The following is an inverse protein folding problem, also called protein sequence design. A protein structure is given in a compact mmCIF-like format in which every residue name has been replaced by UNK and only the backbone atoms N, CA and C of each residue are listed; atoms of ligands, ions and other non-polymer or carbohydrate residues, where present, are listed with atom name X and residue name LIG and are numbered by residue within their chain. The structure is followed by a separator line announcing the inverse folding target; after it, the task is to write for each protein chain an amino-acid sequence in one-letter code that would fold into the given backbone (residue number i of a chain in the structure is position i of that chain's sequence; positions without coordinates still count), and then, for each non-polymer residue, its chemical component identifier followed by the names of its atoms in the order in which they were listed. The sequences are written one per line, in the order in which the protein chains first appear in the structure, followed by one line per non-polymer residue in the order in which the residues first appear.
data_IF_017093866615
#
_entry.id   IF_017093866615
#
_cell.length_a   1.000
_cell.length_b   1.000
_cell.length_c   1.000
_cell.angle_alpha   90.00
_cell.angle_beta   90.00
_cell.angle_gamma   90.00
#
_symmetry.space_group_name_H-M   'P 1'
#
loop_
_entity.id
_entity.type
_entity.pdbx_description
1 polymer ?
#
# COMPACT_ATOMS: atom_id res chain seq x y z
N UNK A 1 5.12 -16.13 21.12
CA UNK A 1 6.47 -15.95 20.57
C UNK A 1 6.67 -16.75 19.33
N UNK A 2 5.88 -16.30 18.38
CA UNK A 2 5.97 -17.20 17.04
C UNK A 2 7.23 -16.78 16.30
N UNK A 3 8.38 -17.77 15.64
CA UNK A 3 9.24 -17.76 15.64
C UNK A 3 8.98 -17.40 13.69
N UNK A 4 9.16 -16.59 13.22
CA UNK A 4 9.18 -16.47 11.80
C UNK A 4 10.25 -16.89 11.12
N UNK A 5 10.15 -17.98 10.08
CA UNK A 5 11.07 -18.74 9.52
C UNK A 5 11.04 -17.48 8.14
N UNK A 6 12.59 -17.22 8.54
CA UNK A 6 13.18 -16.68 7.18
C UNK A 6 13.17 -17.26 5.95
N UNK A 7 13.13 -17.16 5.06
CA UNK A 7 13.32 -18.16 4.09
C UNK A 7 14.10 -17.48 3.06
N UNK A 8 15.24 -17.86 3.72
CA UNK A 8 16.43 -16.61 3.12
C UNK A 8 17.04 -17.93 1.86
N UNK A 9 16.60 -17.66 0.79
CA UNK A 9 16.97 -17.95 -0.71
C UNK A 9 18.39 -17.25 -1.10
N UNK A 10 19.61 -18.46 -0.54
CA UNK A 10 20.67 -17.78 -0.74
C UNK A 10 21.23 -17.21 -2.29
N UNK A 11 20.11 -17.81 -3.42
CA UNK A 11 20.87 -17.77 -4.31
C UNK A 11 19.49 -17.19 -5.44
N UNK A 12 19.61 -16.27 -6.46
CA UNK A 12 18.98 -15.45 -6.81
C UNK A 12 18.45 -16.69 -7.91
N UNK A 13 17.21 -15.93 -8.74
CA UNK A 13 16.28 -16.77 -9.72
C UNK A 13 17.26 -17.11 -11.03
N UNK A 14 18.16 -16.20 -11.16
CA UNK A 14 19.10 -16.23 -12.76
C UNK A 14 20.63 -17.29 -12.45
N UNK A 15 20.97 -17.21 -11.34
CA UNK A 15 22.40 -18.40 -10.62
C UNK A 15 21.45 -19.50 -10.61
N UNK A 16 20.04 -20.14 -9.95
CA UNK A 16 19.55 -21.61 -10.34
C UNK A 16 18.77 -21.71 -12.17
N UNK A 17 18.23 -21.30 -12.46
CA UNK A 17 18.39 -21.02 -14.05
C UNK A 17 19.39 -21.31 -15.16
N UNK A 18 20.55 -20.82 -14.97
CA UNK A 18 21.83 -21.00 -15.31
C UNK A 18 22.59 -22.20 -14.98
N UNK A 19 22.94 -22.44 -13.52
CA UNK A 19 23.13 -23.68 -12.94
C UNK A 19 22.51 -25.00 -13.70
N UNK A 20 21.21 -25.16 -13.99
CA UNK A 20 20.20 -26.36 -14.92
C UNK A 20 20.39 -26.00 -15.89
N UNK A 21 20.88 -25.06 -16.79
CA UNK A 21 20.73 -24.92 -18.14
C UNK A 21 21.99 -25.44 -18.54
N UNK A 22 23.22 -25.28 -17.83
CA UNK A 22 24.03 -25.64 -18.25
C UNK A 22 24.83 -27.52 -18.03
N UNK A 23 23.78 -27.90 -16.87
CA UNK A 23 23.84 -29.16 -16.52
C UNK A 23 22.91 -30.10 -17.53
N UNK A 24 21.81 -29.64 -18.13
CA UNK A 24 20.66 -30.00 -18.87
C UNK A 24 20.72 -30.20 -20.35
N UNK A 25 21.36 -28.28 -20.57
CA UNK A 25 21.82 -28.94 -22.09
C UNK A 25 23.28 -28.64 -22.62
N UNK A 26 24.13 -28.29 -21.54
CA UNK A 26 25.58 -28.41 -22.28
C UNK A 26 26.09 -30.01 -21.11
N UNK A 27 25.32 -30.69 -20.89
CA UNK A 27 26.00 -31.99 -19.81
C UNK A 27 26.76 -31.73 -19.10
N UNK A 28 26.95 -30.52 -18.83
CA UNK A 28 28.46 -29.51 -17.52
C UNK A 28 28.36 -30.98 -16.38
N UNK A 29 29.18 -31.13 -16.03
CA UNK A 29 29.35 -31.96 -14.11
C UNK A 29 28.79 -30.91 -13.34
N UNK A 30 28.15 -31.51 -12.44
CA UNK A 30 27.16 -30.46 -11.45
C UNK A 30 29.05 -30.00 -10.38
N UNK A 31 29.57 -30.52 -9.96
CA UNK A 31 31.10 -30.39 -9.59
C UNK A 31 31.96 -28.75 -10.30
N UNK A 32 31.78 -28.90 -11.86
CA UNK A 32 32.74 -27.84 -12.36
C UNK A 32 30.95 -26.53 -12.37
N UNK A 33 30.21 -26.66 -12.24
CA UNK A 33 28.60 -25.66 -12.39
C UNK A 33 28.45 -25.50 -11.12
N UNK A 34 29.01 -25.51 -9.71
CA UNK A 34 29.31 -25.45 -8.49
C UNK A 34 30.23 -23.99 -8.19
N UNK A 35 31.67 -24.74 -8.56
CA UNK A 35 32.68 -23.69 -8.47
C UNK A 35 32.60 -22.74 -9.25
N UNK A 36 31.94 -22.48 -10.50
CA UNK A 36 31.89 -21.41 -11.75
C UNK A 36 31.05 -20.48 -11.04
N UNK A 37 30.19 -20.78 -10.51
CA UNK A 37 28.88 -20.23 -9.90
C UNK A 37 29.14 -19.94 -8.49
N UNK A 38 29.69 -20.65 -8.01
CA UNK A 38 29.93 -20.13 -6.23
C UNK A 38 28.39 -20.95 -5.63
N UNK A 39 28.52 -21.83 -6.01
CA UNK A 39 26.97 -22.62 -5.46
C UNK A 39 28.02 -23.73 -4.25
N UNK A 40 27.66 -23.60 -2.87
CA UNK A 40 28.09 -24.27 -1.84
C UNK A 40 27.98 -25.74 -1.52
N UNK A 41 27.07 -26.13 -1.92
CA UNK A 41 26.49 -27.57 -1.89
C UNK A 41 26.05 -27.73 -3.76
N UNK A 42 26.52 -29.22 -4.21
CA UNK A 42 25.77 -30.03 -5.85
C UNK A 42 24.68 -30.27 -5.04
N UNK A 43 23.69 -30.51 -3.62
CA UNK A 43 22.77 -31.19 -3.80
C UNK A 43 21.97 -30.11 -3.79
N UNK A 44 21.71 -28.78 -4.07
CA UNK A 44 21.36 -27.60 -4.11
C UNK A 44 20.65 -27.84 -5.92
N UNK A 45 22.10 -27.83 -6.33
CA UNK A 45 21.62 -28.18 -8.20
C UNK A 45 20.80 -29.20 -8.45
N UNK A 46 21.30 -30.41 -8.03
CA UNK A 46 20.27 -31.74 -8.14
C UNK A 46 18.42 -31.20 -7.69
N UNK A 47 18.56 -30.48 -6.01
CA UNK A 47 17.19 -29.84 -6.14
C UNK A 47 16.59 -29.24 -7.28
N UNK A 48 17.41 -28.16 -7.76
CA UNK A 48 16.62 -27.67 -8.44
C UNK A 48 16.55 -28.12 -10.12
N UNK A 49 17.16 -28.87 -10.30
CA UNK A 49 16.91 -29.81 -11.51
C UNK A 49 16.32 -30.18 -11.16
N UNK A 50 15.51 -30.97 -10.42
CA UNK A 50 14.19 -31.76 -10.00
C UNK A 50 13.10 -30.68 -9.77
N UNK A 51 13.04 -29.64 -9.05
CA UNK A 51 11.83 -28.54 -9.44
C UNK A 51 11.46 -28.21 -10.80
N UNK A 52 12.85 -28.24 -11.47
CA UNK A 52 12.30 -27.53 -12.85
C UNK A 52 11.70 -28.61 -13.76
N UNK A 53 12.14 -29.83 -13.80
CA UNK A 53 11.69 -30.70 -14.32
C UNK A 53 10.35 -31.02 -14.14
N UNK A 54 9.56 -30.53 -12.83
CA UNK A 54 8.61 -30.72 -12.02
C UNK A 54 7.60 -29.61 -13.37
N UNK A 55 8.03 -28.65 -13.01
CA UNK A 55 7.43 -27.12 -12.62
C UNK A 55 7.81 -26.35 -13.58
N UNK A 56 8.65 -26.32 -14.94
CA UNK A 56 9.69 -25.46 -15.27
C UNK A 56 10.29 -24.22 -14.79
N UNK A 57 10.51 -23.59 -15.29
CA UNK A 57 10.99 -21.97 -15.30
C UNK A 57 10.43 -20.89 -13.85
N UNK A 58 9.27 -21.67 -13.75
CA UNK A 58 8.30 -21.00 -13.13
C UNK A 58 8.63 -21.35 -11.58
N UNK A 59 8.83 -22.95 -11.43
CA UNK A 59 9.67 -23.22 -9.99
C UNK A 59 10.24 -22.23 -9.46
N UNK A 60 11.10 -21.11 -10.30
CA UNK A 60 11.78 -20.39 -9.18
C UNK A 60 11.14 -18.96 -9.54
N UNK A 61 10.20 -18.74 -10.12
CA UNK A 61 9.37 -17.59 -9.85
C UNK A 61 8.97 -17.78 -8.34
N UNK A 62 9.68 -16.61 -7.57
CA UNK A 62 9.45 -16.07 -6.06
C UNK A 62 7.83 -15.90 -6.33
N UNK A 63 6.95 -16.78 -6.37
CA UNK A 63 5.57 -15.95 -6.01
C UNK A 63 6.04 -14.82 -5.51
N UNK A 64 6.10 -13.15 -5.77
CA UNK A 64 5.84 -12.29 -5.28
C UNK A 64 4.50 -12.15 -4.56
N UNK A 65 5.20 -13.13 -3.36
CA UNK A 65 4.23 -13.30 -1.84
C UNK A 65 3.95 -11.76 -1.96
N UNK A 66 3.10 -11.13 -2.82
CA UNK A 66 2.52 -9.81 -2.28
C UNK A 66 2.13 -10.08 -0.95
N UNK A 67 3.19 -9.42 -0.08
CA UNK A 67 2.68 -9.32 1.66
C UNK A 67 1.76 -8.42 1.96
N UNK A 68 1.03 -8.00 1.23
CA UNK A 68 -0.20 -7.14 1.35
C UNK A 68 -1.21 -7.93 1.59
N UNK A 69 -1.29 -8.37 3.36
CA UNK A 69 -2.17 -8.96 3.51
C UNK A 69 -3.45 -8.54 3.08
N UNK A 70 -4.45 -9.29 2.76
CA UNK A 70 -5.64 -8.73 1.78
C UNK A 70 -6.51 -8.72 3.09
N UNK A 71 -6.38 -8.73 3.79
CA UNK A 71 -7.36 -8.54 5.23
C UNK A 71 -7.49 -7.53 5.37
N UNK A 72 -6.55 -6.71 5.84
CA UNK A 72 -5.79 -5.31 6.05
C UNK A 72 -6.49 -4.47 5.33
N UNK A 73 -6.13 -4.09 4.12
CA UNK A 73 -6.40 -3.49 2.87
C UNK A 73 -7.95 -3.65 2.96
N UNK A 74 -8.48 -4.90 3.03
CA UNK A 74 -10.06 -4.68 2.48
C UNK A 74 -10.68 -3.63 3.90
N UNK A 75 -10.51 -4.25 5.13
CA UNK A 75 -10.71 -3.19 6.08
C UNK A 75 -10.54 -1.86 6.11
N UNK A 76 -9.58 -1.73 5.63
CA UNK A 76 -8.99 -0.08 5.79
C UNK A 76 -10.18 0.77 4.39
N UNK A 77 -10.23 -0.06 3.23
CA UNK A 77 -11.09 0.21 2.17
C UNK A 77 -12.62 0.53 2.31
N UNK A 78 -12.95 -0.39 3.30
CA UNK A 78 -14.06 -0.47 3.80
C UNK A 78 -14.46 0.37 4.68
N UNK A 79 -13.68 0.91 5.88
CA UNK A 79 -13.76 1.87 6.69
C UNK A 79 -13.49 3.51 5.88
N UNK A 80 -12.90 3.28 4.89
CA UNK A 80 -12.97 4.73 4.29
C UNK A 80 -13.97 4.72 3.17
N UNK A 81 -14.65 3.89 2.85
CA UNK A 81 -16.48 3.70 2.27
C UNK A 81 -17.29 4.14 3.38
N UNK A 82 -17.24 3.94 4.22
CA UNK A 82 -17.96 3.68 5.79
C UNK A 82 -18.13 5.55 6.18
N UNK A 83 -16.53 5.64 6.20
CA UNK A 83 -16.41 7.30 6.55
C UNK A 83 -16.89 8.29 5.49
N UNK A 84 -16.70 8.03 4.58
CA UNK A 84 -17.54 9.03 3.15
C UNK A 84 -18.62 8.64 3.13
N UNK A 85 -19.61 7.79 3.20
CA UNK A 85 -20.90 7.89 3.67
C UNK A 85 -21.71 8.71 4.58
N UNK A 86 -20.97 8.36 5.99
CA UNK A 86 -21.27 8.98 6.96
C UNK A 86 -20.89 10.74 6.48
N UNK A 87 -19.76 11.59 6.19
CA UNK A 87 -19.42 12.40 6.08
C UNK A 87 -20.36 13.21 4.75
N UNK A 88 -20.82 12.06 3.73
CA UNK A 88 -21.95 12.93 2.45
C UNK A 88 -23.03 13.17 3.33
N UNK A 89 -23.48 12.30 4.59
CA UNK A 89 -25.01 11.96 4.74
C UNK A 89 -25.06 13.41 5.52
N UNK A 90 -24.19 13.47 6.56
CA UNK A 90 -23.65 14.66 7.58
C UNK A 90 -23.47 16.17 6.56
N UNK A 91 -22.94 16.15 5.41
CA UNK A 91 -22.96 17.68 4.21
C UNK A 91 -24.32 17.87 4.23
N UNK A 92 -25.20 16.57 3.35
CA UNK A 92 -26.52 16.91 3.19
C UNK A 92 -27.32 17.43 4.25
N UNK A 93 -26.73 16.71 5.51
CA UNK A 93 -27.65 17.23 6.49
C UNK A 93 -27.62 18.73 7.13
N UNK A 94 -26.41 19.27 7.46
CA UNK A 94 -26.02 20.45 7.44
C UNK A 94 -26.51 21.56 6.33
N UNK A 95 -26.47 21.31 5.07
CA UNK A 95 -27.16 21.84 4.10
C UNK A 95 -28.70 22.31 3.76
N UNK A 96 -29.48 21.12 4.41
CA UNK A 96 -30.75 21.41 4.85
C UNK A 96 -30.93 22.00 5.94
N UNK A 97 -29.84 22.20 6.83
CA UNK A 97 -30.41 23.41 8.15
C UNK A 97 -29.80 24.35 7.90
N UNK A 98 -28.49 24.42 7.44
CA UNK A 98 -27.98 26.15 6.90
C UNK A 98 -28.32 26.27 6.02
N UNK A 99 -29.22 27.35 5.48
CA UNK A 99 -29.56 27.89 4.41
C UNK A 99 -28.97 29.31 3.95
N UNK A 100 -28.47 29.97 4.83
CA UNK A 100 -28.16 31.02 4.49
C UNK A 100 -26.63 31.28 4.64
N UNK A 101 -25.26 31.64 4.05
CA UNK A 101 -24.20 31.52 4.35
C UNK A 101 -23.07 32.36 5.61
N UNK A 102 -24.63 33.27 6.15
CA UNK A 102 -24.12 33.79 7.55
C UNK A 102 -23.92 32.78 8.77
N UNK A 103 -25.05 32.04 8.63
CA UNK A 103 -24.95 31.00 10.16
C UNK A 103 -23.50 30.08 9.33
N UNK A 104 -23.37 29.40 8.59
CA UNK A 104 -22.20 28.60 8.32
C UNK A 104 -20.74 29.52 8.40
N UNK A 105 -21.25 31.12 8.57
CA UNK A 105 -19.63 31.68 8.85
C UNK A 105 -19.42 32.23 10.44
N UNK A 106 -20.86 32.04 11.01
CA UNK A 106 -20.74 31.88 12.51
C UNK A 106 -20.47 30.80 13.20
N UNK A 107 -20.58 29.26 12.41
CA UNK A 107 -20.21 27.78 12.82
C UNK A 107 -18.92 28.09 12.64
N UNK A 108 -18.30 28.22 11.78
CA UNK A 108 -16.23 28.58 11.48
C UNK A 108 -16.09 29.32 12.42
N UNK A 109 -16.58 30.06 12.80
CA UNK A 109 -16.02 31.00 13.99
C UNK A 109 -15.59 30.57 15.14
N UNK A 110 -16.99 29.70 15.60
CA UNK A 110 -16.69 28.64 16.76
C UNK A 110 -16.16 27.62 16.94
N UNK A 111 -15.94 26.90 15.19
CA UNK A 111 -15.08 25.35 15.14
C UNK A 111 -13.66 26.08 15.01
N UNK A 112 -13.11 27.45 14.95
CA UNK A 112 -12.07 27.59 14.28
C UNK A 112 -10.93 27.29 15.43
N UNK A 113 -11.04 27.54 16.43
CA UNK A 113 -9.72 26.86 17.72
C UNK A 113 -9.40 25.40 17.45
N UNK A 114 -10.73 24.79 17.03
CA UNK A 114 -10.40 22.88 16.67
C UNK A 114 -9.88 22.32 15.93
N UNK A 115 -10.55 23.45 14.48
CA UNK A 115 -10.03 22.85 13.33
C UNK A 115 -9.62 23.93 12.00
N UNK A 116 -8.49 23.52 11.32
CA UNK A 116 -8.12 24.59 10.23
C UNK A 116 -8.97 25.07 9.56
N UNK A 117 -9.04 26.70 9.78
CA UNK A 117 -10.22 26.95 8.70
C UNK A 117 -10.34 26.81 7.36
N UNK A 118 -9.18 26.10 6.38
CA UNK A 118 -9.38 25.63 5.27
C UNK A 118 -10.10 24.55 5.59
N UNK A 119 -10.41 23.67 6.56
CA UNK A 119 -10.81 22.61 6.87
C UNK A 119 -12.68 22.81 6.91
N UNK A 120 -12.82 23.29 7.42
CA UNK A 120 -13.98 24.20 7.38
C UNK A 120 -14.76 24.89 6.24
N UNK A 121 -13.99 25.75 5.80
CA UNK A 121 -14.74 26.15 4.94
C UNK A 121 -14.91 25.18 3.64
N UNK A 122 -13.57 24.08 3.51
CA UNK A 122 -14.06 23.34 2.49
C UNK A 122 -14.92 22.34 2.81
N UNK A 123 -15.68 22.12 4.20
CA UNK A 123 -16.77 21.36 4.86
C UNK A 123 -17.90 21.84 4.89
N UNK A 124 -17.99 23.15 4.41
CA UNK A 124 -19.29 24.32 4.28
C UNK A 124 -19.56 24.31 2.86
N UNK A 125 -18.83 24.39 2.15
CA UNK A 125 -18.98 24.99 0.54
C UNK A 125 -18.94 26.84 0.92
N UNK A 126 -17.93 27.29 1.34
CA UNK A 126 -17.71 28.35 1.42
C UNK A 126 -16.38 29.17 1.07
N UNK A 127 -16.32 30.52 0.59
CA UNK A 127 -15.11 30.70 -0.35
C UNK A 127 -14.27 30.95 1.42
N UNK A 128 -12.75 31.11 1.57
CA UNK A 128 -12.23 31.65 2.92
C UNK A 128 -12.34 33.18 2.68
N UNK A 129 -12.20 33.35 1.38
CA UNK A 129 -12.31 35.04 1.24
C UNK A 129 -13.61 35.62 2.00
N UNK A 130 -14.59 34.99 1.46
CA UNK A 130 -15.98 35.92 1.86
C UNK A 130 -15.90 35.40 3.43
N UNK A 131 -15.29 34.55 3.90
CA UNK A 131 -14.98 34.36 5.83
C UNK A 131 -14.41 35.78 6.09
N UNK A 132 -13.16 35.66 5.13
CA UNK A 132 -12.40 37.08 6.01
C UNK A 132 -13.00 38.07 5.79
N UNK A 133 -14.11 38.64 4.47
CA UNK A 133 -14.67 39.52 4.59
C UNK A 133 -15.94 39.71 5.95
N UNK A 134 -16.32 38.58 5.98
CA UNK A 134 -17.23 38.48 6.97
C UNK A 134 -16.59 38.68 8.56
N UNK A 135 -15.45 38.22 8.81
CA UNK A 135 -14.78 38.32 10.05
C UNK A 135 -14.47 40.22 10.61
N UNK A 136 -13.65 40.71 8.88
CA UNK A 136 -13.37 41.83 9.19
C UNK A 136 -14.70 42.72 9.60
N UNK A 137 -15.19 42.62 9.30
CA UNK A 137 -16.85 43.04 9.07
C UNK A 137 -17.52 43.02 10.55
N UNK A 138 -17.35 41.90 11.20
CA UNK A 138 -17.87 41.96 13.17
C UNK A 138 -16.78 42.72 13.45
N UNK A 139 -15.28 42.79 13.23
CA UNK A 139 -14.61 43.57 14.11
C UNK A 139 -13.70 42.88 15.20
N UNK A 140 -13.86 41.71 14.78
CA UNK A 140 -12.77 40.54 15.73
C UNK A 140 -11.56 40.23 14.94
N UNK A 141 -10.69 40.89 15.23
CA UNK A 141 -9.30 40.63 15.62
C UNK A 141 -8.91 39.44 15.84
#
# INVERSE_FOLDING_TARGET
MTKKRQLYSRYTKEIKLEAIRRVLEEDQPVQEVIADLGIRHRDNVYEWIKKYKKSGPEAFDRPIRKTTKPLEKNKVEEQLQHLKLEVEALKTYIETLLHCEEEKYKAIQVLEKQYPIEVLCNALDVSEVSFHKYRERQGIN
#
